data_IF_261666834568
#
_entry.id   IF_261666834568
#
_cell.length_a   1.000
_cell.length_b   1.000
_cell.length_c   1.000
_cell.angle_alpha   90.00
_cell.angle_beta   90.00
_cell.angle_gamma   90.00
#
_symmetry.space_group_name_H-M   'P 1'
#
loop_
_entity.id
_entity.type
_entity.pdbx_description
1 polymer ?
#
# COMPACT_ATOMS: atom_id res chain seq x y z
N UNK A 1 -22.35 39.72 -43.53
CA UNK A 1 -20.82 40.24 -43.28
C UNK A 1 -21.02 39.01 -42.18
N UNK A 2 -19.57 37.91 -42.84
CA UNK A 2 -19.41 37.21 -41.64
C UNK A 2 -18.14 37.42 -40.65
N UNK A 3 -18.93 37.71 -39.15
CA UNK A 3 -17.40 37.80 -38.07
C UNK A 3 -16.20 36.91 -38.25
N UNK A 4 -15.43 37.39 -38.14
CA UNK A 4 -13.59 37.19 -38.35
C UNK A 4 -13.58 36.28 -36.99
N UNK A 5 -13.45 34.62 -37.11
CA UNK A 5 -13.22 33.76 -35.68
C UNK A 5 -11.86 34.42 -35.00
N UNK A 6 -11.71 34.97 -33.93
CA UNK A 6 -10.94 34.81 -33.22
C UNK A 6 -9.40 34.03 -33.27
N UNK A 7 -8.72 34.70 -33.56
CA UNK A 7 -7.17 34.19 -33.81
C UNK A 7 -6.80 33.28 -32.81
N UNK A 8 -7.18 31.74 -32.40
CA UNK A 8 -5.89 31.62 -31.05
C UNK A 8 -4.84 32.19 -30.76
N UNK A 9 -4.25 32.76 -29.50
CA UNK A 9 -2.69 32.78 -28.92
C UNK A 9 -2.30 31.68 -28.90
N UNK A 10 -0.82 31.94 -29.40
CA UNK A 10 0.03 30.75 -29.14
C UNK A 10 0.72 30.93 -27.58
N UNK A 11 0.05 29.46 -26.86
CA UNK A 11 0.59 29.65 -25.60
C UNK A 11 2.00 29.60 -25.53
N UNK A 12 3.22 30.54 -24.90
CA UNK A 12 4.17 29.86 -24.56
C UNK A 12 4.78 28.77 -23.82
N UNK A 13 5.39 27.73 -24.14
CA UNK A 13 5.88 26.87 -23.48
C UNK A 13 6.53 27.03 -22.41
N UNK A 14 6.16 26.46 -20.99
CA UNK A 14 7.39 26.69 -19.77
C UNK A 14 7.93 25.36 -20.01
N UNK A 15 9.51 25.93 -19.83
CA UNK A 15 10.08 24.22 -19.95
C UNK A 15 9.80 23.40 -19.15
N UNK A 16 8.88 23.50 -17.49
CA UNK A 16 9.01 22.38 -16.88
C UNK A 16 7.63 21.77 -17.29
N UNK A 17 6.58 22.18 -18.68
CA UNK A 17 5.54 21.80 -18.96
C UNK A 17 5.71 20.10 -19.64
N UNK A 18 5.11 19.06 -19.20
CA UNK A 18 5.08 18.10 -19.65
C UNK A 18 4.45 17.97 -21.21
N UNK A 19 5.45 17.55 -21.99
CA UNK A 19 5.30 17.26 -23.17
C UNK A 19 4.19 16.85 -24.11
N UNK A 20 3.45 17.28 -25.03
CA UNK A 20 1.95 16.63 -25.24
C UNK A 20 1.70 15.50 -25.34
N UNK A 21 2.57 14.40 -25.87
CA UNK A 21 2.61 13.23 -25.67
C UNK A 21 2.65 12.53 -24.44
N UNK A 22 3.49 13.19 -23.52
CA UNK A 22 3.02 12.61 -22.14
C UNK A 22 1.91 12.88 -20.83
N UNK A 23 1.49 14.17 -21.84
CA UNK A 23 -0.39 14.45 -21.08
C UNK A 23 -1.09 13.55 -21.80
N UNK A 24 -1.00 12.86 -23.23
CA UNK A 24 -2.08 12.07 -23.13
C UNK A 24 -1.78 10.68 -22.78
N UNK A 25 -0.58 10.35 -22.98
CA UNK A 25 -0.26 9.05 -22.06
C UNK A 25 -0.83 8.93 -20.74
N UNK A 26 -0.71 9.89 -19.63
CA UNK A 26 -0.89 9.94 -18.70
C UNK A 26 -2.68 9.60 -18.47
N UNK A 27 -3.16 10.69 -19.56
CA UNK A 27 -4.88 10.78 -19.44
C UNK A 27 -5.43 9.25 -19.95
N UNK A 28 -4.37 8.67 -21.21
CA UNK A 28 -4.93 7.10 -21.58
C UNK A 28 -4.82 6.40 -20.33
N UNK A 29 -3.50 6.70 -19.24
CA UNK A 29 -3.23 5.66 -18.46
C UNK A 29 -4.53 5.76 -17.25
N UNK A 30 -5.04 7.12 -16.69
CA UNK A 30 -6.08 6.78 -15.97
C UNK A 30 -7.47 6.75 -16.45
N UNK A 31 -7.51 7.18 -17.49
CA UNK A 31 -8.91 6.66 -18.29
C UNK A 31 -9.22 4.97 -18.19
N UNK A 32 -7.98 4.10 -18.58
CA UNK A 32 -7.72 2.73 -18.37
C UNK A 32 -7.85 2.15 -17.23
N UNK A 33 -7.24 3.27 -16.12
CA UNK A 33 -7.02 2.61 -14.76
C UNK A 33 -8.88 2.43 -14.14
N UNK A 34 -9.19 1.12 -14.22
CA UNK A 34 -10.64 1.00 -13.36
C UNK A 34 -10.02 0.75 -12.07
N UNK A 35 -11.15 2.01 -11.15
CA UNK A 35 -11.12 2.15 -9.46
C UNK A 35 -11.55 0.83 -9.34
N UNK A 36 -11.04 -0.07 -8.70
CA UNK A 36 -11.59 -0.87 -8.04
C UNK A 36 -12.30 -0.69 -6.56
N UNK A 37 -13.36 -0.66 -6.44
CA UNK A 37 -14.09 -0.01 -5.31
C UNK A 37 -13.75 -1.26 -4.21
N UNK A 38 -13.44 -0.93 -3.31
CA UNK A 38 -13.39 -1.95 -2.09
C UNK A 38 -13.88 -1.76 -0.43
N UNK A 39 -15.10 -1.77 -0.57
CA UNK A 39 -16.55 -1.16 0.55
C UNK A 39 -15.90 -1.87 1.51
N UNK A 40 -14.83 -3.08 1.68
CA UNK A 40 -14.39 -3.48 2.99
C UNK A 40 -13.34 -2.46 3.75
N UNK A 41 -12.86 -1.91 2.55
CA UNK A 41 -11.87 -0.69 3.48
C UNK A 41 -12.98 0.71 4.05
N UNK A 42 -14.12 0.99 3.92
CA UNK A 42 -14.56 1.60 3.81
C UNK A 42 -14.61 1.92 5.23
N UNK A 43 -14.91 3.04 6.18
CA UNK A 43 -14.93 3.31 7.73
C UNK A 43 -16.37 2.77 8.45
N UNK A 44 -17.01 2.54 7.21
CA UNK A 44 -18.93 2.07 7.31
C UNK A 44 -18.42 0.63 7.57
N UNK A 45 -17.57 -0.18 6.77
CA UNK A 45 -17.37 -1.30 6.57
C UNK A 45 -17.25 -2.15 8.34
N UNK A 46 -17.64 -3.12 8.77
CA UNK A 46 -17.04 -3.99 9.82
C UNK A 46 -15.74 -4.70 10.29
N UNK A 47 -15.23 -4.09 11.09
CA UNK A 47 -13.54 -3.85 11.62
C UNK A 47 -13.91 -5.20 12.85
N UNK A 48 -13.64 -6.37 12.57
CA UNK A 48 -13.54 -7.56 13.68
C UNK A 48 -11.90 -7.45 14.04
N UNK A 49 -12.14 -8.43 14.88
CA UNK A 49 -10.48 -8.90 15.43
C UNK A 49 -9.30 -9.83 14.43
N UNK A 50 -8.18 -9.79 14.51
CA UNK A 50 -7.78 -10.37 13.85
C UNK A 50 -6.70 -11.76 14.42
N UNK A 51 -6.82 -12.77 13.95
CA UNK A 51 -5.97 -13.92 14.75
C UNK A 51 -4.96 -14.61 13.79
N UNK A 52 -3.94 -14.54 14.74
CA UNK A 52 -2.27 -14.63 14.21
C UNK A 52 -1.69 -15.81 15.24
N UNK A 53 -0.98 -16.95 14.85
CA UNK A 53 -0.44 -17.72 15.61
C UNK A 53 -1.35 -18.11 17.01
N UNK A 54 -2.84 -18.45 16.79
CA UNK A 54 -4.18 -18.34 17.97
C UNK A 54 -4.48 -17.70 19.14
N UNK A 55 -2.98 -16.41 18.93
CA UNK A 55 -3.37 -15.17 19.17
C UNK A 55 -4.85 -14.04 19.08
N UNK A 56 -5.90 -13.67 19.17
CA UNK A 56 -6.45 -12.74 18.99
C UNK A 56 -5.61 -11.37 19.62
N UNK A 57 -6.38 -10.48 17.95
CA UNK A 57 -5.35 -8.94 18.38
C UNK A 57 -6.63 -8.11 17.97
N UNK A 58 -7.12 -7.18 18.69
CA UNK A 58 -8.16 -6.72 18.46
C UNK A 58 -7.93 -5.11 17.77
N UNK A 59 -8.97 -4.53 16.84
CA UNK A 59 -8.80 -3.46 16.31
C UNK A 59 -8.37 -2.30 17.31
N UNK A 60 -7.11 -1.63 16.69
CA UNK A 60 -6.54 -0.36 17.49
C UNK A 60 -5.15 -0.96 18.01
N UNK A 61 -4.94 -2.30 18.10
CA UNK A 61 -3.74 -2.93 19.16
C UNK A 61 -2.71 -3.17 18.26
N UNK A 62 -1.74 -3.26 18.63
CA UNK A 62 -0.44 -3.32 18.64
C UNK A 62 -0.10 -4.83 19.44
N UNK A 63 0.60 -5.45 18.86
CA UNK A 63 1.08 -6.92 19.79
C UNK A 63 1.80 -7.71 18.62
N UNK A 64 2.81 -7.94 19.40
CA UNK A 64 4.52 -8.73 18.61
C UNK A 64 3.97 -10.26 19.32
N UNK A 65 4.48 -11.23 18.49
CA UNK A 65 3.93 -12.06 18.71
C UNK A 65 4.83 -13.14 18.13
N UNK A 66 5.53 -14.22 18.84
CA UNK A 66 6.72 -14.84 18.86
C UNK A 66 6.07 -16.46 18.37
N UNK A 67 6.41 -16.59 16.73
CA UNK A 67 6.38 -17.38 16.06
C UNK A 67 7.59 -18.55 16.02
N UNK A 68 7.42 -19.70 16.61
CA UNK A 68 8.37 -20.86 16.90
C UNK A 68 8.82 -21.46 15.07
N UNK A 69 10.05 -21.17 15.00
CA UNK A 69 10.28 -21.33 13.30
C UNK A 69 10.61 -22.48 13.63
N UNK A 70 11.57 -23.14 13.85
CA UNK A 70 12.16 -24.56 14.52
C UNK A 70 11.81 -25.59 16.04
N UNK A 71 11.57 -26.32 16.07
CA UNK A 71 11.32 -27.60 17.19
C UNK A 71 12.68 -27.95 16.89
N UNK A 72 13.87 -27.46 17.41
CA UNK A 72 14.83 -28.77 17.91
C UNK A 72 15.42 -29.73 18.80
N UNK A 73 15.78 -30.70 18.87
CA UNK A 73 15.25 -31.24 20.07
C UNK A 73 16.87 -31.02 20.89
N UNK A 74 17.86 -30.50 20.20
CA UNK A 74 18.79 -30.23 20.55
C UNK A 74 19.42 -29.02 20.16
N UNK A 75 18.96 -27.85 21.57
CA UNK A 75 19.46 -26.24 21.82
C UNK A 75 17.66 -26.14 21.83
N UNK A 76 17.98 -24.29 22.15
CA UNK A 76 17.08 -23.54 22.79
C UNK A 76 15.95 -23.27 21.28
N UNK A 77 15.09 -22.74 21.58
CA UNK A 77 13.60 -22.84 20.33
C UNK A 77 14.29 -21.31 20.09
N UNK A 78 14.52 -21.30 18.42
CA UNK A 78 14.36 -20.07 17.64
C UNK A 78 12.94 -19.57 17.14
N UNK A 79 12.28 -18.98 17.98
CA UNK A 79 11.60 -17.72 17.89
C UNK A 79 11.47 -16.72 16.80
N UNK A 80 10.64 -16.37 15.75
CA UNK A 80 11.10 -15.04 15.31
C UNK A 80 9.89 -14.08 15.49
N UNK A 81 10.38 -13.06 15.65
CA UNK A 81 8.92 -11.93 16.24
C UNK A 81 7.91 -11.55 15.06
N UNK A 82 7.14 -11.85 14.91
CA UNK A 82 5.76 -10.95 14.05
C UNK A 82 5.22 -10.34 14.86
N UNK A 83 5.26 -8.48 14.27
CA UNK A 83 4.61 -7.29 15.10
C UNK A 83 3.49 -6.93 13.82
N UNK A 84 2.11 -7.29 14.63
CA UNK A 84 0.61 -6.79 13.93
C UNK A 84 0.61 -5.52 15.02
N UNK A 85 0.52 -4.89 13.87
CA UNK A 85 -0.22 -3.36 14.00
C UNK A 85 -1.67 -3.63 13.53
N UNK A 86 -2.66 -3.75 14.25
CA UNK A 86 -4.03 -3.65 13.83
C UNK A 86 -4.90 -2.61 13.74
N UNK A 87 -5.17 -1.89 13.02
CA UNK A 87 -5.77 -0.07 12.77
C UNK A 87 -7.15 -0.25 13.53
N UNK A 88 -7.18 0.91 14.11
CA UNK A 88 -8.46 0.76 14.67
C UNK A 88 -10.08 1.16 13.36
N UNK A 89 -9.41 1.03 12.04
CA UNK A 89 -10.05 1.09 11.08
C UNK A 89 -10.24 0.22 10.16
N UNK A 90 -11.09 -0.32 9.14
CA UNK A 90 -10.31 -0.75 8.25
C UNK A 90 -9.92 -0.23 7.22
N UNK A 91 -9.28 -0.95 6.39
CA UNK A 91 -8.52 -0.47 5.23
C UNK A 91 -7.12 -1.72 4.90
N UNK A 92 -6.15 -1.55 4.27
CA UNK A 92 -5.61 -1.95 3.44
C UNK A 92 -4.76 -3.51 4.35
N UNK A 93 -4.58 -4.57 4.34
CA UNK A 93 -4.06 -5.39 5.04
C UNK A 93 -2.06 -5.43 4.01
N UNK A 94 -0.97 -5.24 4.61
CA UNK A 94 0.48 -4.98 4.39
C UNK A 94 0.87 -6.13 5.32
N UNK A 95 1.61 -6.65 4.41
CA UNK A 95 3.00 -7.55 5.56
C UNK A 95 4.19 -7.81 4.74
N UNK A 96 4.81 -7.06 5.68
CA UNK A 96 6.65 -6.30 5.38
C UNK A 96 7.20 -7.62 6.17
N UNK A 97 7.96 -8.18 4.70
CA UNK A 97 9.33 -8.68 5.47
C UNK A 97 10.41 -8.79 5.63
N UNK A 98 11.16 -8.90 6.03
CA UNK A 98 12.83 -8.46 6.56
C UNK A 98 13.45 -9.65 6.99
N UNK A 99 15.05 -9.12 6.75
CA UNK A 99 16.02 -9.92 6.70
C UNK A 99 16.34 -11.33 6.78
N UNK A 100 15.62 -11.58 4.95
CA UNK A 100 15.44 -12.55 4.23
C UNK A 100 16.78 -13.52 4.01
N UNK A 101 17.81 -12.00 3.83
CA UNK A 101 19.02 -12.69 3.69
C UNK A 101 19.72 -12.34 4.93
N UNK A 102 20.75 -13.43 5.34
CA UNK A 102 21.69 -12.74 7.08
C UNK A 102 22.36 -11.71 6.85
N UNK A 103 22.83 -10.84 5.57
CA UNK A 103 24.04 -9.96 5.79
C UNK A 103 23.28 -8.77 5.00
N UNK A 104 21.70 -8.64 5.30
CA UNK A 104 20.85 -7.70 4.66
C UNK A 104 20.82 -7.16 6.13
N UNK A 105 21.19 -5.96 6.16
CA UNK A 105 21.27 -5.08 7.23
C UNK A 105 19.99 -4.21 7.57
N UNK A 106 19.78 -3.39 5.68
CA UNK A 106 18.84 -2.53 5.98
C UNK A 106 17.54 -3.12 5.53
N UNK A 107 16.32 -2.99 6.08
CA UNK A 107 15.46 -3.43 5.77
C UNK A 107 15.53 -5.00 6.85
N UNK A 108 16.16 -5.39 8.19
CA UNK A 108 16.19 -5.89 9.08
C UNK A 108 14.86 -5.56 9.99
#
# INVERSE_FOLDING_TARGET
MAAKKPKAKKKIRVAHELPRKRKNAIQEAMAAHKLEDRPEWDRTAKWTSTRFYRKIIKPGQLRTVEMPLLNVSLGDKWPISVTIIHGKRPGPVVTILGAIHGDELTGT
#
